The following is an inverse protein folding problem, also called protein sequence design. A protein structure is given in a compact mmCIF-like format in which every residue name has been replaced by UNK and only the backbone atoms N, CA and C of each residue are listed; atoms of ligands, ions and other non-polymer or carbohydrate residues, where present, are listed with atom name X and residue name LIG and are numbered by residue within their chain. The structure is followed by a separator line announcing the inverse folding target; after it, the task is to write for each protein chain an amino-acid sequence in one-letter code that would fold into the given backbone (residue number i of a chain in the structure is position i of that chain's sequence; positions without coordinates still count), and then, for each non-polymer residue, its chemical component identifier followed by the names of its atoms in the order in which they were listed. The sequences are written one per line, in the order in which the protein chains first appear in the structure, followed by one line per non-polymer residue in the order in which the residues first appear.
data_IF_215345575411
#
_entry.id   IF_215345575411
#
_cell.length_a   1.000
_cell.length_b   1.000
_cell.length_c   1.000
_cell.angle_alpha   90.00
_cell.angle_beta   90.00
_cell.angle_gamma   90.00
#
_symmetry.space_group_name_H-M   'P 1'
#
loop_
_entity.id
_entity.type
_entity.pdbx_description
1 polymer ?
#
# COMPACT_ATOMS: atom_id res chain seq x y z
N UNK A 1 -0.22 -10.33 8.29
CA UNK A 1 0.61 -9.86 9.50
C UNK A 1 -0.74 -8.93 10.53
N UNK A 2 -0.92 -8.91 11.73
CA UNK A 2 -1.76 -9.06 12.33
C UNK A 2 -0.94 -7.67 12.92
N UNK A 3 -1.42 -6.32 13.43
CA UNK A 3 -0.86 -4.98 13.77
C UNK A 3 -0.43 -5.53 15.39
N UNK A 4 0.46 -5.89 15.70
CA UNK A 4 1.09 -5.84 16.89
C UNK A 4 1.48 -4.85 17.84
N UNK A 5 0.25 -4.24 18.91
CA UNK A 5 0.43 -3.00 19.83
C UNK A 5 1.45 -3.39 20.86
N UNK A 6 2.26 -4.34 21.14
CA UNK A 6 3.27 -4.89 22.46
C UNK A 6 4.83 -4.69 21.93
N UNK A 7 4.91 -3.82 20.68
CA UNK A 7 6.69 -4.45 19.72
C UNK A 7 6.24 -2.83 20.28
N UNK A 8 7.87 -2.21 19.65
CA UNK A 8 8.32 -1.13 19.36
C UNK A 8 8.55 -0.69 17.67
N UNK A 9 8.50 0.55 17.42
CA UNK A 9 7.94 0.40 16.15
C UNK A 9 9.18 -0.35 15.31
N UNK A 10 10.63 0.26 15.83
CA UNK A 10 11.24 -0.92 14.90
C UNK A 10 11.47 -2.25 14.93
N UNK A 11 10.38 -2.75 15.91
CA UNK A 11 10.60 -4.19 15.67
C UNK A 11 9.02 -5.07 14.79
N UNK A 12 7.98 -3.51 15.04
CA UNK A 12 7.04 -3.70 14.30
C UNK A 12 7.43 -3.16 12.77
N UNK A 13 8.17 -2.38 12.02
CA UNK A 13 8.59 -1.91 11.05
C UNK A 13 9.50 -3.25 10.40
N UNK A 14 10.24 -3.99 10.75
CA UNK A 14 11.20 -5.16 10.63
C UNK A 14 9.80 -6.25 9.99
N UNK A 15 8.87 -6.39 11.01
CA UNK A 15 7.89 -7.37 10.41
C UNK A 15 7.15 -6.91 8.97
N UNK A 16 7.27 -5.96 8.66
CA UNK A 16 6.92 -5.59 7.44
C UNK A 16 7.82 -5.37 6.18
N UNK A 17 9.19 -5.76 6.39
CA UNK A 17 10.35 -5.95 5.66
C UNK A 17 10.73 -4.16 5.72
N UNK A 18 10.70 -3.10 6.72
CA UNK A 18 10.95 -1.88 6.27
C UNK A 18 12.45 -2.18 6.60
N UNK A 19 13.29 -1.43 5.48
CA UNK A 19 14.40 -1.04 5.79
C UNK A 19 15.31 -2.21 4.25
N UNK A 20 14.68 -3.12 4.14
CA UNK A 20 14.61 -4.03 2.49
C UNK A 20 13.85 -4.06 1.52
N UNK A 21 12.63 -2.47 1.52
CA UNK A 21 12.05 -2.87 0.60
C UNK A 21 12.37 -2.22 -0.94
N UNK A 22 12.33 -2.90 -1.79
CA UNK A 22 12.63 -2.18 -3.21
C UNK A 22 11.32 -1.41 -3.79
N UNK A 23 10.05 -1.63 -3.22
CA UNK A 23 8.75 -0.70 -3.72
C UNK A 23 7.61 -0.47 -3.01
N UNK A 24 7.01 0.99 -2.97
CA UNK A 24 6.26 1.33 -1.72
C UNK A 24 5.01 1.28 -2.65
N UNK A 25 4.05 0.77 -2.60
CA UNK A 25 2.57 1.22 -3.21
C UNK A 25 2.18 2.21 -2.18
N UNK A 26 1.45 3.70 -2.57
CA UNK A 26 0.84 4.52 -2.01
C UNK A 26 -0.26 4.16 -2.45
N UNK A 27 -1.78 4.13 -2.03
CA UNK A 27 -3.54 3.36 -3.01
C UNK A 27 -4.17 5.03 -2.03
N UNK A 28 -4.20 5.76 -2.92
CA UNK A 28 -5.72 6.98 -2.67
C UNK A 28 -7.21 5.94 -2.38
N UNK A 29 -7.66 6.48 -1.47
CA UNK A 29 -8.98 5.99 -0.93
C UNK A 29 -10.31 6.77 -1.29
N UNK A 30 -9.93 7.80 -2.07
CA UNK A 30 -11.07 8.84 -2.39
C UNK A 30 -10.81 9.89 -1.25
N UNK A 31 -12.34 10.83 -0.85
CA UNK A 31 -13.16 10.69 -2.06
C UNK A 31 -13.02 11.15 -3.29
N UNK A 32 -12.33 11.73 -3.02
CA UNK A 32 -12.60 13.24 -4.66
C UNK A 32 -12.45 12.17 -6.02
N UNK A 33 -11.59 11.23 -5.92
CA UNK A 33 -11.09 10.65 -7.57
C UNK A 33 -12.14 9.39 -7.09
N UNK A 34 -12.57 9.04 -6.24
CA UNK A 34 -13.16 7.54 -5.93
C UNK A 34 -13.66 7.18 -4.85
N UNK A 35 -14.89 6.75 -4.81
CA UNK A 35 -15.85 6.36 -3.63
C UNK A 35 -15.27 6.00 -2.37
N UNK A 36 -15.07 5.80 -1.14
CA UNK A 36 -14.37 5.31 -0.19
C UNK A 36 -14.66 3.76 -0.26
N UNK A 37 -15.52 3.37 -0.62
CA UNK A 37 -15.90 2.05 -0.93
C UNK A 37 -15.31 1.20 -1.70
N UNK A 38 -15.08 2.05 -3.06
CA UNK A 38 -14.44 1.60 -3.87
C UNK A 38 -12.65 1.24 -3.57
N UNK A 39 -12.42 2.47 -2.73
CA UNK A 39 -10.80 2.53 -2.20
C UNK A 39 -10.54 1.49 -1.36
N UNK A 40 -11.56 1.17 -0.80
CA UNK A 40 -11.44 -0.11 0.55
C UNK A 40 -11.86 -1.67 -0.42
N UNK A 41 -12.23 -1.31 -1.23
CA UNK A 41 -12.57 -2.96 -2.37
C UNK A 41 -10.72 -3.08 -3.03
N UNK A 42 -10.46 -1.91 -3.26
CA UNK A 42 -9.24 -2.07 -3.96
C UNK A 42 -8.11 -2.38 -3.09
N UNK A 43 -7.96 -1.77 -1.84
CA UNK A 43 -7.00 -1.77 -0.68
C UNK A 43 -7.26 -3.60 -0.96
N UNK A 44 -8.36 -4.31 -0.05
CA UNK A 44 -8.55 -5.83 0.42
C UNK A 44 -8.03 -6.35 -0.95
N UNK A 45 -7.70 -6.24 -2.34
CA UNK A 45 -7.63 -6.85 -3.08
C UNK A 45 -6.30 -6.44 -3.27
N UNK A 46 -5.48 -5.56 -3.08
CA UNK A 46 -4.18 -5.49 -3.50
C UNK A 46 -3.30 -5.96 -1.82
N UNK A 47 -4.48 -6.29 -1.14
CA UNK A 47 -3.49 -6.76 0.46
C UNK A 47 -3.42 -8.53 -0.12
N UNK A 48 -4.64 -8.84 -0.42
CA UNK A 48 -4.50 -10.10 -0.58
C UNK A 48 -3.84 -10.67 -2.00
N UNK A 49 -3.79 -9.91 -2.92
CA UNK A 49 -2.72 -9.89 -4.17
C UNK A 49 -1.20 -10.30 -4.01
N UNK A 50 -1.24 -9.32 -2.84
CA UNK A 50 0.43 -9.15 -2.68
C UNK A 50 1.08 -10.36 -1.64
N UNK A 51 0.02 -10.54 -0.78
CA UNK A 51 0.22 -12.03 0.07
C UNK A 51 0.03 -13.17 -0.84
N UNK A 52 -0.61 -13.82 -2.05
CA UNK A 52 -0.40 -14.53 -3.37
C UNK A 52 0.88 -14.67 -3.91
N UNK A 53 1.05 -13.57 -4.21
CA UNK A 53 2.52 -13.19 -5.09
C UNK A 53 3.89 -13.14 -3.90
N UNK A 54 3.67 -13.41 -2.96
CA UNK A 54 4.59 -13.57 -1.70
C UNK A 54 5.49 -12.60 -2.09
N UNK A 55 5.26 -11.38 -2.50
CA UNK A 55 5.72 -10.00 -2.26
C UNK A 55 5.89 -8.84 -1.09
N UNK A 56 4.85 -9.67 -0.20
CA UNK A 56 4.82 -8.55 1.00
C UNK A 56 5.29 -9.33 2.69
N UNK A 57 5.94 -8.64 3.18
CA UNK A 57 6.11 -9.16 4.85
C UNK A 57 7.54 -8.92 5.35
N UNK A 58 7.91 -9.58 5.91
CA UNK A 58 9.11 -9.45 6.67
C UNK A 58 10.36 -10.11 5.53
N UNK A 59 10.54 -10.59 4.62
CA UNK A 59 11.00 -10.79 3.44
C UNK A 59 10.74 -10.43 2.47
N UNK A 60 9.80 -9.76 2.00
CA UNK A 60 8.47 -9.01 0.83
C UNK A 60 9.52 -7.66 0.67
N UNK A 61 9.18 -7.86 -1.05
CA UNK A 61 10.47 -6.53 -1.41
C UNK A 61 9.61 -5.12 -1.19
N UNK A 62 8.04 -5.87 -1.04
CA UNK A 62 7.03 -4.27 -1.59
C UNK A 62 6.03 -4.35 -0.19
N UNK A 63 6.09 -2.79 -0.02
CA UNK A 63 5.25 -2.54 1.14
C UNK A 63 3.64 -1.11 0.67
N UNK A 64 2.77 -1.25 1.17
CA UNK A 64 2.12 -0.59 0.79
C UNK A 64 1.07 0.14 1.86
N UNK A 65 0.27 1.59 1.67
CA UNK A 65 0.30 2.40 2.72
C UNK A 65 -0.97 3.07 1.66
N UNK A 66 -1.77 2.94 2.76
CA UNK A 66 -3.39 3.85 2.72
C UNK A 66 -3.32 5.28 3.10
N UNK A 67 -3.59 5.75 2.14
CA UNK A 67 -3.51 7.78 1.50
C UNK A 67 -5.24 8.21 1.33
N UNK A 68 -4.85 9.40 1.66
CA UNK A 68 -6.47 9.83 1.00
C UNK A 68 -5.71 10.61 -0.16
N UNK A 69 -5.60 12.11 -0.62
CA UNK A 69 -5.76 12.25 -1.57
C UNK A 69 -4.21 12.70 -2.40
N UNK A 70 -3.86 11.97 -3.54
CA UNK A 70 -2.60 12.36 -4.31
C UNK A 70 -2.53 13.46 -4.97
N UNK A 71 -4.06 14.07 -5.55
CA UNK A 71 -3.68 15.56 -5.87
C UNK A 71 -3.53 15.41 -7.41
N UNK A 72 -3.88 14.28 -7.85
CA UNK A 72 -4.14 13.44 -8.98
C UNK A 72 -5.72 13.16 -9.66
N UNK A 73 -6.53 14.16 -9.17
CA UNK A 73 -8.28 13.58 -9.13
C UNK A 73 -8.90 13.06 -10.28
N UNK A 74 -8.29 12.57 -11.38
CA UNK A 74 -8.82 12.70 -12.60
C UNK A 74 -9.19 10.41 -13.17
N UNK A 75 -9.91 10.08 -12.06
CA UNK A 75 -10.30 8.68 -12.46
C UNK A 75 -9.62 8.03 -11.23
N UNK A 76 -10.05 7.34 -10.24
CA UNK A 76 -9.55 6.88 -9.27
C UNK A 76 -10.13 5.42 -9.13
N UNK A 77 -9.79 4.90 -7.92
CA UNK A 77 -8.46 5.09 -6.88
C UNK A 77 -7.71 4.69 -7.60
N UNK A 78 -6.58 5.99 -7.21
CA UNK A 78 -5.21 5.99 -8.21
C UNK A 78 -4.23 5.40 -6.50
N UNK A 79 -3.02 4.44 -7.48
CA UNK A 79 -1.55 4.11 -6.39
C UNK A 79 -0.62 4.69 -7.40
N UNK A 80 0.37 4.90 -6.38
CA UNK A 80 1.52 5.70 -7.10
C UNK A 80 2.63 4.40 -5.95
N UNK A 81 3.59 3.97 -7.57
CA UNK A 81 4.98 3.37 -6.62
C UNK A 81 6.23 4.19 -6.73
N UNK A 82 6.89 3.96 -5.32
CA UNK A 82 7.96 4.69 -5.29
C UNK A 82 8.99 3.55 -5.21
N UNK A 83 10.37 3.71 -5.85
CA UNK A 83 10.59 4.96 -6.09
C UNK A 83 10.44 5.27 -7.73
N UNK A 84 10.21 4.63 -8.12
CA UNK A 84 9.74 4.86 -9.68
C UNK A 84 8.55 5.83 -10.01
N UNK A 85 7.67 6.74 -9.18
CA UNK A 85 7.39 7.72 -9.24
C UNK A 85 5.83 7.87 -10.61
N UNK A 86 6.30 6.36 -11.44
CA UNK A 86 5.85 7.00 -12.54
C UNK A 86 3.84 5.59 -13.01
N UNK A 87 4.48 4.91 -11.98
CA UNK A 87 3.22 3.82 -11.70
C UNK A 87 1.78 3.87 -11.40
N UNK A 88 1.12 4.83 -12.58
CA UNK A 88 -0.51 4.83 -12.06
C UNK A 88 -0.73 4.18 -12.79
N UNK A 89 -1.19 3.47 -11.81
CA UNK A 89 -2.40 2.15 -11.93
C UNK A 89 -3.56 2.38 -11.76
N UNK A 90 -4.58 2.85 -13.04
CA UNK A 90 -6.43 2.95 -12.59
C UNK A 90 -7.04 1.73 -12.65
#
# INVERSE_FOLDING_TARGET
MGKRKDQSPAEAARSFGVGNLRRHLFLCLGPDCADIEAGDRTWKYLKRRMKELNIAGEDGPCYRTKCQCLRICTGGPIAVVYPEGAGIAT
#
